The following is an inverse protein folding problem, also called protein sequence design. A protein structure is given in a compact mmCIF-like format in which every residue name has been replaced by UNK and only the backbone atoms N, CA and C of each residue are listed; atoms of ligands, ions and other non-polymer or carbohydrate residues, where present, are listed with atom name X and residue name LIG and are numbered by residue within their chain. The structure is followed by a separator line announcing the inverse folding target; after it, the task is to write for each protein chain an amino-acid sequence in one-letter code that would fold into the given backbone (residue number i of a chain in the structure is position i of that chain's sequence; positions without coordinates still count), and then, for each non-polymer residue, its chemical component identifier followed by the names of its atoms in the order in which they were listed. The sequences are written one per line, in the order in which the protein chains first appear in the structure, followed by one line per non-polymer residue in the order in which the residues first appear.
data_IF_361581038557
#
_entry.id   IF_361581038557
#
_cell.length_a   1.000
_cell.length_b   1.000
_cell.length_c   1.000
_cell.angle_alpha   90.00
_cell.angle_beta   90.00
_cell.angle_gamma   90.00
#
_symmetry.space_group_name_H-M   'P 1'
#
loop_
_entity.id
_entity.type
_entity.pdbx_description
1 polymer ?
#
# COMPACT_ATOMS: atom_id res chain seq x y z
N UNK A 1 -14.52 -42.19 -0.19
CA UNK A 1 -13.14 -41.97 0.48
C UNK A 1 -13.17 -43.03 1.91
N UNK A 2 -12.29 -43.61 2.57
CA UNK A 2 -12.06 -44.33 3.60
C UNK A 2 -12.48 -44.02 4.61
N UNK A 3 -13.42 -44.30 5.36
CA UNK A 3 -12.94 -43.91 6.84
C UNK A 3 -11.74 -43.43 7.59
N UNK A 4 -10.92 -44.02 7.28
CA UNK A 4 -9.81 -44.37 8.31
C UNK A 4 -8.74 -42.69 7.40
N UNK A 5 -9.29 -42.81 6.10
CA UNK A 5 -8.19 -41.76 5.27
C UNK A 5 -8.67 -40.18 5.62
N UNK A 6 -10.49 -40.29 6.20
CA UNK A 6 -10.96 -39.11 6.88
C UNK A 6 -10.75 -38.56 7.80
N UNK A 7 -10.47 -39.49 8.99
CA UNK A 7 -9.84 -40.06 10.32
C UNK A 7 -8.87 -39.54 10.49
N UNK A 8 -7.27 -39.93 9.73
CA UNK A 8 -6.34 -39.41 9.77
C UNK A 8 -6.32 -37.68 9.08
N UNK A 9 -6.92 -37.37 7.90
CA UNK A 9 -7.03 -35.63 7.74
C UNK A 9 -7.97 -34.77 8.93
N UNK A 10 -9.09 -35.83 9.56
CA UNK A 10 -9.09 -35.09 10.98
C UNK A 10 -8.59 -34.71 11.83
N UNK A 11 -7.57 -35.53 12.16
CA UNK A 11 -6.12 -35.36 13.28
C UNK A 11 -5.70 -34.92 13.08
N UNK A 12 -5.07 -34.48 11.94
CA UNK A 12 -4.12 -33.65 11.07
C UNK A 12 -4.54 -32.05 11.27
N UNK A 13 -5.98 -32.08 10.75
CA UNK A 13 -7.05 -30.69 10.84
C UNK A 13 -6.73 -30.63 12.56
N UNK A 14 -7.21 -31.16 13.52
CA UNK A 14 -7.07 -30.57 15.02
C UNK A 14 -5.93 -30.45 15.77
N UNK A 15 -4.75 -30.72 15.42
CA UNK A 15 -3.43 -30.36 15.56
C UNK A 15 -3.17 -28.87 15.06
N UNK A 16 -3.51 -29.08 13.85
CA UNK A 16 -3.01 -27.47 13.24
C UNK A 16 -3.91 -26.59 14.22
N UNK A 17 -5.01 -26.18 14.35
CA UNK A 17 -6.24 -26.05 15.20
C UNK A 17 -5.37 -25.81 17.03
N UNK A 18 -4.44 -26.54 16.92
CA UNK A 18 -4.10 -26.78 18.40
C UNK A 18 -3.57 -25.29 18.88
N UNK A 19 -4.05 -24.66 20.27
CA UNK A 19 -3.32 -23.72 20.96
C UNK A 19 -3.25 -22.13 19.92
N UNK A 20 -4.63 -21.98 19.16
CA UNK A 20 -4.71 -20.68 18.25
C UNK A 20 -5.85 -20.09 18.71
N UNK A 21 -5.92 -19.29 18.89
CA UNK A 21 -7.19 -18.29 18.78
C UNK A 21 -7.90 -17.97 17.37
N UNK A 22 -8.54 -19.28 17.23
CA UNK A 22 -9.95 -18.83 15.98
C UNK A 22 -11.27 -17.60 16.16
N UNK A 23 -10.99 -17.30 17.29
CA UNK A 23 -12.18 -16.77 17.60
C UNK A 23 -12.22 -15.51 16.29
N UNK A 24 -11.29 -14.84 16.46
CA UNK A 24 -10.94 -13.38 15.71
C UNK A 24 -10.95 -13.62 13.69
N UNK A 25 -11.13 -15.36 13.79
CA UNK A 25 -11.17 -15.82 12.42
C UNK A 25 -12.36 -16.13 12.01
N UNK A 26 -13.24 -16.65 12.75
CA UNK A 26 -14.81 -16.83 12.49
C UNK A 26 -14.55 -18.74 13.10
N UNK A 27 -13.67 -18.92 13.20
CA UNK A 27 -13.24 -20.65 13.90
C UNK A 27 -13.06 -20.85 12.98
N UNK A 28 -12.35 -20.57 11.88
CA UNK A 28 -11.64 -21.43 10.69
C UNK A 28 -10.25 -21.50 10.59
N UNK A 29 -9.92 -22.38 10.32
CA UNK A 29 -8.28 -22.30 10.15
C UNK A 29 -7.73 -21.79 9.01
N UNK A 30 -9.14 -22.03 7.74
CA UNK A 30 -8.32 -21.95 6.42
C UNK A 30 -8.55 -20.16 6.69
N UNK A 31 -9.32 -19.56 7.41
CA UNK A 31 -9.27 -18.14 7.43
C UNK A 31 -7.75 -17.90 8.13
N UNK A 32 -7.90 -18.57 9.02
CA UNK A 32 -6.52 -17.86 9.71
C UNK A 32 -5.53 -18.07 8.81
N UNK A 33 -5.25 -19.30 8.30
CA UNK A 33 -4.13 -19.43 7.31
C UNK A 33 -3.97 -18.21 6.25
N UNK A 34 -5.23 -17.76 5.56
CA UNK A 34 -5.32 -16.45 4.41
C UNK A 34 -4.57 -14.79 5.22
N UNK A 35 -5.10 -14.99 6.37
CA UNK A 35 -4.89 -13.87 6.94
C UNK A 35 -4.00 -13.43 7.90
N UNK A 36 -3.20 -14.73 8.26
CA UNK A 36 -1.85 -15.02 9.18
C UNK A 36 -0.70 -14.26 8.46
N UNK A 37 0.17 -13.93 9.32
CA UNK A 37 1.73 -14.10 8.67
C UNK A 37 2.32 -14.92 7.94
N UNK A 38 3.26 -15.04 7.18
CA UNK A 38 3.39 -16.31 6.52
C UNK A 38 4.42 -17.04 8.25
N UNK A 39 4.95 -16.60 8.67
CA UNK A 39 5.57 -17.63 9.70
C UNK A 39 4.64 -17.84 10.68
N UNK A 40 3.56 -17.06 11.03
CA UNK A 40 2.49 -17.46 11.85
C UNK A 40 1.63 -18.85 10.61
N UNK A 41 1.90 -18.58 9.61
CA UNK A 41 1.06 -20.09 8.57
C UNK A 41 2.02 -20.80 9.35
N UNK A 42 2.76 -20.77 8.47
CA UNK A 42 3.98 -22.02 8.75
C UNK A 42 4.10 -22.50 10.19
N UNK A 43 4.17 -21.64 11.09
CA UNK A 43 4.02 -22.41 12.55
C UNK A 43 3.10 -23.31 12.53
N UNK A 44 1.66 -22.84 12.54
CA UNK A 44 0.35 -23.78 12.44
C UNK A 44 0.39 -25.06 11.39
N UNK A 45 0.91 -25.00 10.11
CA UNK A 45 1.01 -25.94 9.47
C UNK A 45 1.59 -27.35 10.10
N UNK A 46 3.03 -26.66 10.31
CA UNK A 46 4.31 -27.77 10.90
C UNK A 46 3.58 -28.21 12.16
N UNK A 47 2.57 -27.93 12.87
CA UNK A 47 1.60 -28.38 14.08
C UNK A 47 1.10 -29.30 13.31
N UNK A 48 1.12 -29.61 12.73
CA UNK A 48 0.11 -30.93 12.03
C UNK A 48 1.21 -32.09 11.51
N UNK A 49 2.49 -32.06 11.59
CA UNK A 49 3.36 -32.96 10.78
C UNK A 49 3.27 -34.13 11.70
N UNK A 50 2.81 -34.33 12.96
CA UNK A 50 2.93 -35.20 14.02
C UNK A 50 2.09 -36.74 13.74
N UNK A 51 1.11 -36.73 12.39
CA UNK A 51 0.30 -38.28 12.41
C UNK A 51 1.36 -39.17 11.72
N UNK A 52 0.91 -40.12 12.24
CA UNK A 52 1.65 -41.19 11.76
C UNK A 52 0.88 -42.19 10.86
N UNK A 53 1.38 -42.48 9.79
CA UNK A 53 0.52 -43.00 8.64
C UNK A 53 1.60 -43.78 7.58
N UNK A 54 0.69 -45.25 6.88
CA UNK A 54 1.46 -45.76 6.06
C UNK A 54 1.92 -45.27 4.65
N UNK A 55 2.79 -45.45 4.12
CA UNK A 55 3.37 -45.26 2.84
C UNK A 55 2.16 -44.90 1.40
N UNK A 56 1.31 -46.06 1.94
CA UNK A 56 0.29 -46.17 0.96
C UNK A 56 -1.00 -45.24 1.27
N UNK A 57 -1.26 -45.19 2.30
CA UNK A 57 -2.08 -43.92 3.06
C UNK A 57 -1.66 -42.10 2.50
N UNK A 58 -0.51 -42.09 2.95
CA UNK A 58 0.28 -41.19 2.02
C UNK A 58 -0.12 -40.73 1.12
N UNK A 59 0.26 -41.71 0.06
CA UNK A 59 -0.07 -41.54 -1.61
C UNK A 59 -1.27 -42.00 -1.95
N UNK A 60 -2.17 -41.73 -1.16
CA UNK A 60 -3.73 -41.91 -1.66
C UNK A 60 -4.25 -40.30 -1.07
N UNK A 61 -4.08 -39.96 -0.23
CA UNK A 61 -3.76 -38.77 0.66
C UNK A 61 -3.14 -37.26 -0.67
N UNK A 62 -2.25 -37.79 -0.80
CA UNK A 62 -1.30 -36.81 -1.84
C UNK A 62 -1.99 -36.79 -3.08
N UNK A 63 -2.42 -37.70 -3.50
CA UNK A 63 -3.04 -38.39 -5.19
C UNK A 63 -4.45 -37.66 -4.87
N UNK A 64 -5.19 -37.25 -3.92
CA UNK A 64 -6.39 -36.90 -3.63
C UNK A 64 -5.94 -35.03 -3.19
N UNK A 65 -4.75 -34.70 -3.14
CA UNK A 65 -3.95 -33.51 -2.94
C UNK A 65 -4.99 -33.11 -1.55
N UNK A 66 -4.98 -33.95 -0.41
CA UNK A 66 -5.51 -33.49 0.51
C UNK A 66 -4.08 -32.78 1.89
N UNK A 67 -2.90 -34.02 1.32
CA UNK A 67 -1.80 -33.59 2.26
C UNK A 67 -0.77 -33.27 1.23
N UNK A 68 0.68 -32.71 1.79
CA UNK A 68 1.82 -32.86 0.90
C UNK A 68 3.34 -32.75 1.71
N UNK A 69 4.15 -33.16 1.13
CA UNK A 69 5.58 -33.24 1.88
C UNK A 69 5.60 -32.29 2.92
N UNK A 70 5.99 -32.50 4.33
CA UNK A 70 6.60 -31.82 5.10
C UNK A 70 8.03 -31.14 5.16
N UNK A 71 8.29 -30.11 5.80
CA UNK A 71 9.84 -29.88 6.00
C UNK A 71 11.04 -31.30 6.90
N UNK A 72 10.08 -31.88 7.52
CA UNK A 72 10.99 -33.29 7.99
C UNK A 72 10.18 -34.72 6.71
N UNK A 73 11.70 -35.37 7.25
CA UNK A 73 11.31 -36.22 6.67
C UNK A 73 10.63 -37.23 6.44
N UNK A 74 9.73 -37.82 6.16
CA UNK A 74 8.65 -38.84 5.74
C UNK A 74 7.42 -38.20 6.84
N UNK A 75 7.76 -37.19 7.02
CA UNK A 75 6.27 -36.32 7.53
C UNK A 75 5.62 -35.74 6.81
N UNK A 76 3.99 -35.24 6.88
CA UNK A 76 3.20 -34.43 6.11
C UNK A 76 2.49 -33.74 6.82
N UNK A 77 2.22 -32.45 5.39
CA UNK A 77 1.56 -31.15 6.26
C UNK A 77 -0.66 -31.40 5.41
N UNK A 78 -0.93 -30.74 5.77
CA UNK A 78 -2.48 -30.55 5.09
C UNK A 78 -2.02 -29.04 4.12
N UNK A 79 -2.73 -29.86 3.00
CA UNK A 79 -3.00 -28.24 1.74
C UNK A 79 -4.09 -27.75 1.85
N UNK A 80 -4.66 -26.51 1.51
CA UNK A 80 -5.69 -25.86 1.95
C UNK A 80 -6.55 -26.72 1.19
N UNK A 81 -6.55 -27.74 0.25
CA UNK A 81 -7.81 -28.74 -0.21
C UNK A 81 -8.09 -29.38 1.07
N UNK A 82 -7.15 -29.96 1.91
CA UNK A 82 -7.15 -30.80 3.19
C UNK A 82 -8.00 -30.30 3.98
N UNK A 83 -7.55 -28.38 4.53
CA UNK A 83 -8.51 -27.92 5.34
C UNK A 83 -9.88 -27.49 5.15
N UNK A 84 -10.21 -27.50 3.84
CA UNK A 84 -10.95 -27.13 3.22
C UNK A 84 -11.97 -28.48 3.01
N UNK A 85 -11.50 -29.40 3.02
CA UNK A 85 -12.40 -31.06 2.93
C UNK A 85 -12.67 -31.03 4.46
N UNK A 86 -12.14 -30.42 5.44
CA UNK A 86 -12.84 -30.29 6.93
C UNK A 86 -13.78 -29.79 7.23
N UNK A 87 -13.54 -28.45 6.25
CA UNK A 87 -14.41 -26.56 6.64
C UNK A 87 -15.25 -26.75 6.22
N UNK A 88 -15.51 -27.31 4.56
CA UNK A 88 -16.54 -27.09 3.64
C UNK A 88 -17.92 -26.83 3.74
N UNK A 89 -18.56 -27.77 4.67
CA UNK A 89 -19.74 -27.55 5.16
C UNK A 89 -20.01 -27.19 6.74
N UNK A 90 -18.95 -26.52 7.27
CA UNK A 90 -19.27 -25.43 8.35
C UNK A 90 -18.84 -24.49 7.82
N UNK A 91 -18.02 -23.76 6.61
CA UNK A 91 -17.94 -22.19 6.31
C UNK A 91 -19.01 -22.33 5.09
N UNK A 92 -19.23 -23.32 4.43
CA UNK A 92 -20.26 -22.94 2.63
C UNK A 92 -19.81 -22.14 1.54
N UNK A 93 -19.78 -22.57 0.03
CA UNK A 93 -19.13 -21.83 -0.80
C UNK A 93 -19.43 -20.36 -0.34
N UNK A 94 -20.64 -20.21 -0.79
CA UNK A 94 -20.98 -18.23 -0.43
C UNK A 94 -19.94 -17.45 0.56
N UNK A 95 -19.52 -18.32 1.78
CA UNK A 95 -18.86 -17.44 3.26
C UNK A 95 -17.76 -17.41 2.17
N UNK A 96 -16.79 -18.60 1.72
CA UNK A 96 -15.36 -18.55 1.24
C UNK A 96 -15.81 -17.81 -0.25
N UNK A 97 -16.48 -17.27 -0.71
CA UNK A 97 -16.54 -16.03 -2.08
C UNK A 97 -16.58 -15.12 -1.77
N UNK A 98 -17.39 -14.70 -0.46
CA UNK A 98 -17.35 -13.28 0.38
C UNK A 98 -16.50 -12.89 0.99
N UNK A 99 -15.36 -13.68 1.53
CA UNK A 99 -14.31 -13.58 2.00
C UNK A 99 -13.07 -12.98 1.27
N UNK A 100 -13.43 -13.93 -0.13
CA UNK A 100 -12.53 -13.84 -1.10
C UNK A 100 -12.40 -12.11 -1.98
N UNK A 101 -14.12 -12.14 -1.90
CA UNK A 101 -13.94 -10.81 -2.32
C UNK A 101 -14.24 -9.79 -1.39
N UNK A 102 -14.07 -9.58 -0.02
CA UNK A 102 -14.05 -8.79 0.66
C UNK A 102 -12.84 -8.63 1.00
N UNK A 103 -11.25 -9.48 1.43
CA UNK A 103 -10.08 -9.53 1.70
C UNK A 103 -9.21 -9.66 0.56
N UNK A 104 -9.44 -9.87 -0.71
CA UNK A 104 -8.51 -9.53 -2.12
C UNK A 104 -9.27 -8.84 -3.23
N UNK A 105 -10.79 -9.00 -3.30
CA UNK A 105 -11.07 -8.00 -4.33
C UNK A 105 -11.89 -6.55 -4.55
N UNK A 106 -12.60 -6.28 -2.98
CA UNK A 106 -12.91 -5.28 -2.08
C UNK A 106 -11.97 -4.08 -1.97
N UNK A 107 -11.28 -4.14 -2.35
CA UNK A 107 -9.46 -3.46 -2.47
C UNK A 107 -10.09 -1.88 -2.94
N UNK A 108 -11.05 -1.74 -3.40
CA UNK A 108 -11.09 -0.39 -4.28
C UNK A 108 -12.74 0.00 -3.06
N UNK A 109 -13.07 -0.08 -2.22
CA UNK A 109 -14.67 0.36 -1.50
C UNK A 109 -14.17 0.24 0.20
N UNK A 110 -13.02 0.76 0.32
CA UNK A 110 -12.47 1.31 1.55
C UNK A 110 -12.60 2.38 1.51
N UNK A 111 -12.88 3.58 1.92
CA UNK A 111 -12.25 4.87 2.32
C UNK A 111 -10.90 4.63 3.42
N UNK A 112 -9.90 4.67 2.59
CA UNK A 112 -8.63 4.57 3.08
C UNK A 112 -8.13 5.77 3.13
N UNK A 113 -7.93 6.81 4.11
CA UNK A 113 -7.71 8.11 3.98
C UNK A 113 -6.06 8.54 4.04
N UNK A 114 -5.58 9.06 3.76
CA UNK A 114 -3.83 9.50 3.78
C UNK A 114 -4.15 9.65 4.96
N UNK A 115 -3.02 9.21 5.94
CA UNK A 115 -2.28 9.58 7.04
C UNK A 115 -1.90 10.97 6.93
N UNK A 116 -1.10 11.72 7.97
CA UNK A 116 -0.79 12.87 7.48
C UNK A 116 0.67 12.72 7.02
N UNK A 117 1.18 11.98 7.33
CA UNK A 117 2.75 12.04 6.87
C UNK A 117 2.64 11.36 5.05
N UNK A 118 1.83 10.26 4.56
CA UNK A 118 1.59 10.02 3.47
C UNK A 118 1.08 11.17 2.05
N UNK A 119 -0.22 12.24 3.61
CA UNK A 119 -0.40 13.64 2.74
C UNK A 119 0.61 14.58 2.41
N UNK A 120 1.74 14.68 2.93
CA UNK A 120 2.71 15.20 3.08
C UNK A 120 3.74 15.22 2.05
N UNK A 121 3.94 13.71 1.53
CA UNK A 121 4.82 13.17 0.44
C UNK A 121 3.91 13.73 -0.57
N UNK A 122 2.70 13.22 -1.02
CA UNK A 122 2.19 13.65 -1.83
C UNK A 122 1.87 14.63 -2.32
N UNK A 123 1.74 15.86 -1.20
CA UNK A 123 1.61 17.04 -1.70
C UNK A 123 3.25 17.95 -2.20
N UNK A 124 4.21 17.11 -1.40
CA UNK A 124 5.18 17.44 -2.30
C UNK A 124 5.63 16.93 -3.55
N UNK A 125 5.20 15.84 -3.79
CA UNK A 125 5.24 15.73 -5.07
C UNK A 125 4.87 16.47 -6.42
N UNK A 126 3.26 16.63 -5.47
CA UNK A 126 2.13 18.13 -6.73
C UNK A 126 2.91 19.03 -6.88
N UNK A 127 3.60 19.65 -5.14
CA UNK A 127 4.15 20.90 -5.41
C UNK A 127 5.76 21.09 -6.39
N UNK A 128 6.40 19.92 -6.26
CA UNK A 128 7.16 19.55 -6.75
C UNK A 128 7.74 18.95 -8.15
N UNK A 129 6.25 18.87 -8.63
CA UNK A 129 5.67 18.96 -10.09
C UNK A 129 6.81 17.11 -10.53
N UNK A 130 6.77 16.19 -9.70
CA UNK A 130 7.17 15.09 -10.37
C UNK A 130 6.07 14.24 -10.81
N UNK A 131 6.02 14.66 -12.03
CA UNK A 131 4.93 14.16 -13.36
C UNK A 131 5.37 13.24 -13.96
N UNK A 132 6.24 12.36 -14.12
CA UNK A 132 6.96 11.85 -14.84
C UNK A 132 8.21 10.73 -14.43
N UNK A 133 8.52 10.03 -15.26
CA UNK A 133 9.72 9.16 -15.17
C UNK A 133 11.22 9.93 -15.05
N UNK A 134 10.79 11.01 -15.46
CA UNK A 134 12.18 11.83 -16.29
C UNK A 134 12.00 13.00 -15.04
N UNK A 135 11.07 13.60 -14.39
CA UNK A 135 11.05 14.50 -13.37
C UNK A 135 10.42 14.08 -11.86
N UNK A 136 11.30 13.09 -11.22
CA UNK A 136 10.71 11.65 -10.16
C UNK A 136 11.59 12.70 -8.96
N UNK A 137 11.24 12.04 -7.19
CA UNK A 137 11.75 11.93 -6.39
C UNK A 137 12.74 10.91 -6.45
N UNK A 138 13.99 11.11 -6.28
CA UNK A 138 14.85 10.26 -6.57
C UNK A 138 15.86 10.01 -5.20
N UNK A 139 15.58 8.57 -4.58
CA UNK A 139 16.36 8.66 -3.52
C UNK A 139 17.75 7.70 -3.74
N UNK A 140 17.86 7.67 -4.98
CA UNK A 140 19.32 7.19 -5.63
C UNK A 140 20.35 7.95 -5.69
N UNK A 141 20.87 9.17 -4.64
CA UNK A 141 21.25 10.24 -5.12
C UNK A 141 22.32 10.69 -4.18
N UNK A 142 23.13 11.55 -3.87
CA UNK A 142 24.23 11.99 -3.00
C UNK A 142 23.37 12.61 -2.03
N UNK A 143 23.63 12.83 -0.42
CA UNK A 143 23.94 12.60 0.28
C UNK A 143 22.92 14.09 0.92
N UNK A 144 23.62 15.30 0.02
CA UNK A 144 23.34 17.06 0.42
C UNK A 144 21.74 16.87 -0.89
N UNK A 145 21.13 15.84 -1.74
CA UNK A 145 20.22 15.91 -2.40
C UNK A 145 19.21 14.92 -1.92
N UNK A 146 19.18 14.21 -0.96
CA UNK A 146 18.51 13.78 -0.28
C UNK A 146 17.87 14.67 1.30
N UNK A 147 18.98 15.09 1.96
CA UNK A 147 19.02 16.71 3.04
C UNK A 147 18.03 17.48 2.42
N UNK A 148 18.36 17.78 1.19
CA UNK A 148 17.14 19.13 0.50
C UNK A 148 15.83 18.16 -0.10
N UNK A 149 15.67 17.22 0.41
CA UNK A 149 14.14 16.22 -0.10
C UNK A 149 13.69 16.47 1.14
N UNK A 150 14.39 16.45 1.88
CA UNK A 150 14.11 16.34 3.76
C UNK A 150 13.61 17.61 4.38
N UNK A 151 14.55 18.73 3.72
CA UNK A 151 13.93 20.10 3.99
C UNK A 151 12.48 20.43 3.41
N UNK A 152 12.43 19.83 1.87
CA UNK A 152 11.12 20.13 1.41
C UNK A 152 10.14 19.27 2.60
N UNK A 153 10.50 18.36 2.58
CA UNK A 153 9.28 17.84 3.47
C UNK A 153 9.06 17.91 4.18
N UNK A 154 9.90 18.39 5.10
CA UNK A 154 9.77 19.63 6.55
C UNK A 154 8.90 21.17 6.38
N UNK A 155 9.42 21.62 5.36
CA UNK A 155 8.60 22.97 4.90
C UNK A 155 6.82 22.76 4.50
N UNK A 156 6.97 21.81 3.79
CA UNK A 156 5.58 21.36 3.34
C UNK A 156 4.64 20.38 4.41
N UNK A 157 5.81 20.00 5.65
CA UNK A 157 4.64 19.51 6.56
C UNK A 157 4.10 20.77 7.40
N UNK A 158 5.02 22.03 7.82
CA UNK A 158 4.75 22.61 8.28
C UNK A 158 3.40 23.67 7.54
N UNK A 159 3.66 23.49 6.39
CA UNK A 159 2.51 24.33 5.75
C UNK A 159 1.07 23.94 5.77
N UNK A 160 1.18 22.49 5.41
CA UNK A 160 -0.26 22.05 5.65
C UNK A 160 -0.53 21.51 7.04
N UNK A 161 0.16 21.71 7.98
CA UNK A 161 -0.44 21.64 10.11
C UNK A 161 -0.76 23.14 10.45
N UNK A 162 0.03 24.55 10.04
CA UNK A 162 -0.64 25.24 10.10
C UNK A 162 -1.77 25.83 9.59
N UNK A 163 -2.11 25.28 8.30
CA UNK A 163 -3.41 25.27 7.12
C UNK A 163 -4.62 24.56 7.76
N UNK A 164 -4.20 23.42 9.18
CA UNK A 164 -5.29 22.62 9.16
C UNK A 164 -5.31 21.89 8.56
N UNK A 165 -4.49 21.52 7.25
CA UNK A 165 -4.71 20.57 6.53
C UNK A 165 -4.35 19.11 6.89
N UNK A 166 -3.44 19.39 7.83
CA UNK A 166 -3.06 18.30 8.47
C UNK A 166 -3.44 17.93 9.85
N UNK A 167 -3.49 17.11 10.93
CA UNK A 167 -3.45 16.68 12.02
C UNK A 167 -2.37 17.30 12.83
N UNK A 168 -1.24 16.97 12.47
CA UNK A 168 0.21 16.51 13.32
C UNK A 168 1.27 17.00 11.87
N UNK A 169 2.32 17.33 12.79
CA UNK A 169 3.81 17.40 12.10
C UNK A 169 4.22 16.83 11.90
N UNK A 170 4.08 15.52 10.91
CA UNK A 170 4.77 14.26 10.80
C UNK A 170 6.02 14.41 11.08
N UNK A 171 6.83 14.88 9.87
CA UNK A 171 8.19 15.30 9.44
C UNK A 171 8.86 15.83 10.15
N UNK A 172 8.56 17.00 11.12
CA UNK A 172 9.36 17.73 11.74
C UNK A 172 9.25 16.78 13.30
N UNK A 173 8.58 16.10 13.46
CA UNK A 173 8.62 15.21 14.67
C UNK A 173 9.02 14.09 14.57
N UNK A 174 8.93 13.86 13.28
CA UNK A 174 9.90 12.51 12.91
C UNK A 174 11.25 11.79 13.69
N UNK A 175 11.22 10.72 13.93
CA UNK A 175 12.71 10.32 14.59
C UNK A 175 12.68 8.93 13.99
N UNK A 176 13.67 8.64 13.11
CA UNK A 176 13.81 7.72 12.52
C UNK A 176 14.45 6.47 13.91
N UNK A 177 14.16 5.45 13.52
CA UNK A 177 14.21 3.77 14.01
C UNK A 177 15.67 3.39 13.49
N UNK A 178 16.22 3.95 12.63
CA UNK A 178 17.24 3.39 12.06
C UNK A 178 18.45 4.59 12.19
N UNK A 179 19.52 4.51 12.78
CA UNK A 179 20.75 5.49 12.53
C UNK A 179 21.20 5.33 11.54
N UNK A 180 21.56 4.53 10.68
CA UNK A 180 21.91 4.24 9.37
C UNK A 180 21.16 4.71 8.54
N UNK A 181 19.95 4.96 8.49
CA UNK A 181 19.13 5.13 7.06
C UNK A 181 18.92 6.71 7.23
N UNK A 182 18.84 6.91 6.12
CA UNK A 182 18.59 8.78 6.14
C UNK A 182 16.81 8.75 5.92
N UNK A 183 16.94 9.90 6.71
CA UNK A 183 15.42 10.06 7.05
C UNK A 183 14.28 10.35 5.66
N UNK A 184 14.95 10.82 4.68
CA UNK A 184 14.26 11.25 3.41
C UNK A 184 13.62 10.01 2.81
N UNK A 185 14.59 9.04 2.80
CA UNK A 185 14.68 7.46 2.46
C UNK A 185 13.68 6.90 3.36
N UNK A 186 13.77 6.86 4.59
CA UNK A 186 13.17 5.84 5.33
C UNK A 186 11.12 6.24 5.32
N UNK A 187 11.36 7.94 4.87
CA UNK A 187 9.69 8.10 5.24
C UNK A 187 9.33 7.54 3.84
N UNK A 188 9.75 7.62 2.26
CA UNK A 188 9.55 7.47 1.03
C UNK A 188 9.70 6.31 1.01
N UNK A 189 9.97 5.58 1.33
CA UNK A 189 9.86 3.88 1.74
C UNK A 189 8.71 3.04 1.83
N UNK A 190 8.23 4.09 3.01
CA UNK A 190 6.97 3.53 3.60
C UNK A 190 5.36 4.15 3.14
N UNK A 191 5.97 4.02 2.03
CA UNK A 191 4.39 4.33 0.89
C UNK A 191 3.92 3.18 0.39
N UNK A 192 3.70 2.00 0.60
CA UNK A 192 3.07 1.02 -0.12
C UNK A 192 1.71 1.50 -0.21
N UNK A 193 1.08 1.83 0.52
CA UNK A 193 -0.50 1.81 0.43
C UNK A 193 -0.51 3.20 -0.82
N UNK A 194 0.12 4.04 -1.21
CA UNK A 194 0.21 4.98 -2.07
C UNK A 194 -0.47 4.51 -3.53
N UNK A 195 0.30 3.77 -4.01
CA UNK A 195 -0.53 3.10 -5.15
C UNK A 195 -2.09 2.88 -5.21
N UNK A 196 -2.43 2.53 -3.94
CA UNK A 196 -3.84 1.63 -3.86
C UNK A 196 -5.14 3.26 -3.87
N UNK A 197 -4.31 4.32 -2.86
CA UNK A 197 -4.81 5.39 -2.75
C UNK A 197 -5.01 6.27 -3.49
N UNK A 198 -4.22 6.49 -4.32
CA UNK A 198 -3.47 7.45 -5.30
C UNK A 198 -4.37 6.67 -6.70
N UNK A 199 -5.41 5.92 -6.85
CA UNK A 199 -5.65 4.82 -8.25
C UNK A 199 -4.23 5.03 -8.86
N UNK A 200 -3.25 4.26 -8.40
CA UNK A 200 -1.65 4.35 -9.37
C UNK A 200 -1.34 5.28 -9.97
N UNK A 201 -1.86 6.61 -9.63
CA UNK A 201 -1.24 7.88 -9.76
C UNK A 201 0.34 8.14 -9.33
N UNK A 202 0.26 7.68 -8.15
CA UNK A 202 1.40 7.92 -7.29
C UNK A 202 2.39 6.39 -7.79
N UNK A 203 3.25 6.20 -8.46
CA UNK A 203 4.11 5.47 -9.13
C UNK A 203 5.27 5.46 -7.83
N UNK A 204 5.92 4.04 -7.98
CA UNK A 204 7.35 3.83 -6.90
C UNK A 204 8.09 3.37 -8.83
N UNK A 205 9.04 3.77 -8.96
CA UNK A 205 10.33 3.02 -9.87
C UNK A 205 11.20 1.66 -8.89
N UNK A 206 11.16 0.97 -9.48
CA UNK A 206 12.06 -0.17 -9.02
C UNK A 206 13.14 0.28 -8.29
N UNK A 207 14.18 1.74 -8.92
CA UNK A 207 14.95 2.24 -7.99
C UNK A 207 14.97 3.41 -7.03
N UNK A 208 14.25 3.24 -6.36
CA UNK A 208 13.77 4.48 -5.01
C UNK A 208 13.75 5.70 -5.81
N UNK A 209 12.79 5.80 -6.97
CA UNK A 209 12.36 6.84 -7.57
C UNK A 209 10.47 6.79 -7.58
N UNK A 210 10.31 8.56 -7.01
CA UNK A 210 8.59 8.29 -6.84
C UNK A 210 8.39 9.59 -7.93
N UNK A 211 6.96 8.95 -8.04
CA UNK A 211 6.85 10.16 -9.22
C UNK A 211 4.62 10.38 -9.40
N UNK A 212 4.21 11.12 -9.44
CA UNK A 212 2.85 10.95 -10.33
C UNK A 212 2.57 10.90 -11.63
N UNK A 213 1.83 9.75 -11.94
CA UNK A 213 1.91 9.15 -13.56
C UNK A 213 0.52 10.25 -14.14
N UNK A 214 0.87 11.41 -14.03
CA UNK A 214 -0.12 12.64 -14.69
C UNK A 214 -0.05 12.69 -16.07
N UNK A 215 1.13 12.27 -16.93
CA UNK A 215 1.33 12.61 -18.59
C UNK A 215 0.51 11.40 -19.39
N UNK A 216 -0.42 12.51 -20.02
CA UNK A 216 -0.76 11.56 -21.59
C UNK A 216 0.59 10.80 -22.29
N UNK A 217 -0.18 9.93 -23.35
CA UNK A 217 0.82 9.43 -24.19
C UNK A 217 1.73 11.09 -24.93
N UNK A 218 1.17 11.91 -25.08
CA UNK A 218 1.26 13.21 -26.00
C UNK A 218 2.80 14.02 -25.05
N UNK A 219 3.01 13.33 -23.76
CA UNK A 219 3.45 14.24 -22.54
C UNK A 219 2.73 15.46 -22.16
N UNK A 220 1.67 15.20 -22.35
CA UNK A 220 0.85 16.66 -21.53
C UNK A 220 0.24 16.06 -20.25
N UNK A 221 0.07 16.96 -19.44
CA UNK A 221 -0.18 16.62 -17.85
C UNK A 221 -2.32 16.69 -17.83
N UNK A 222 -2.52 15.59 -17.50
CA UNK A 222 -3.85 15.15 -17.32
C UNK A 222 -4.59 15.92 -16.26
N UNK A 223 -5.12 16.92 -16.18
CA UNK A 223 -5.73 17.67 -15.32
C UNK A 223 -6.74 16.73 -13.98
N UNK A 224 -7.06 16.10 -14.96
CA UNK A 224 -8.37 14.76 -13.66
C UNK A 224 -7.39 14.16 -12.90
N UNK A 225 -6.33 14.02 -13.50
CA UNK A 225 -5.35 12.74 -12.23
C UNK A 225 -4.70 14.10 -11.11
N UNK A 226 -4.69 14.92 -11.71
CA UNK A 226 -3.72 15.49 -10.54
C UNK A 226 -5.03 16.33 -9.77
N UNK A 227 -6.11 16.87 -10.29
CA UNK A 227 -6.98 17.02 -9.20
C UNK A 227 -7.60 15.67 -8.47
N UNK A 228 -7.58 14.81 -8.64
CA UNK A 228 -7.49 13.07 -8.33
C UNK A 228 -6.95 13.55 -6.65
N UNK A 229 -5.38 13.38 -7.34
CA UNK A 229 -4.14 13.65 -6.30
C UNK A 229 -4.39 14.95 -5.26
N UNK A 230 -4.73 15.67 -5.32
CA UNK A 230 -4.84 16.79 -4.82
C UNK A 230 -6.44 16.87 -3.72
N UNK A 231 -7.25 16.65 -4.02
CA UNK A 231 -8.30 15.93 -3.32
C UNK A 231 -8.00 14.59 -2.13
N UNK A 232 -7.12 13.66 -2.79
CA UNK A 232 -6.81 12.74 -2.06
C UNK A 232 -5.78 13.49 -0.56
N UNK A 233 -4.79 14.33 -0.69
CA UNK A 233 -4.07 14.99 0.32
C UNK A 233 -5.49 16.23 0.83
N UNK A 234 -6.39 17.22 0.38
CA UNK A 234 -6.74 18.10 0.76
C UNK A 234 -8.23 17.45 1.04
N UNK A 235 -8.60 17.09 0.49
CA UNK A 235 -10.35 16.45 0.94
C UNK A 235 -11.04 17.45 1.28
N UNK A 236 -11.95 17.86 2.40
CA UNK A 236 -13.01 19.15 2.87
C UNK A 236 -12.04 20.11 2.95
N UNK A 237 -11.05 20.24 3.05
CA UNK A 237 -10.51 21.36 3.67
C UNK A 237 -9.77 22.58 2.05
N UNK A 238 -10.13 22.02 0.87
CA UNK A 238 -10.06 23.02 -0.02
C UNK A 238 -11.64 24.12 0.66
N UNK A 239 -11.50 25.59 -0.15
CA UNK A 239 -12.75 25.75 -0.32
C UNK A 239 -12.17 27.02 -0.96
N UNK A 240 -13.28 28.07 -1.26
CA UNK A 240 -13.58 29.56 -2.14
C UNK A 240 -12.81 30.38 -1.93
N UNK A 241 -12.36 30.33 -0.15
CA UNK A 241 -11.78 31.37 0.14
C UNK A 241 -9.92 30.89 0.95
N UNK A 242 -9.91 29.66 0.27
CA UNK A 242 -8.25 29.56 0.40
C UNK A 242 -7.68 28.72 -0.49
N UNK A 243 -8.70 28.37 -1.73
CA UNK A 243 -7.80 27.33 -2.60
C UNK A 243 -6.76 28.14 -3.36
N UNK A 244 -6.81 29.30 -4.04
CA UNK A 244 -6.27 30.30 -4.57
C UNK A 244 -5.08 30.43 -3.81
N UNK A 245 -4.94 30.60 -2.22
CA UNK A 245 -3.60 30.55 -1.50
C UNK A 245 -2.83 29.74 -1.73
N UNK A 246 -3.64 28.36 -1.82
CA UNK A 246 -2.90 26.87 -1.54
C UNK A 246 -2.59 26.87 -2.68
N UNK A 247 -2.99 26.95 -4.30
CA UNK A 247 -3.00 26.74 -5.46
C UNK A 247 -1.49 27.73 -5.56
N UNK A 248 -1.19 28.78 -5.34
CA UNK A 248 -0.29 29.70 -5.16
C UNK A 248 0.45 29.38 -4.46
N UNK A 249 0.62 29.10 -3.05
CA UNK A 249 1.93 28.37 -2.62
C UNK A 249 2.40 26.98 -3.21
N UNK A 250 1.93 26.25 -3.72
CA UNK A 250 2.09 24.87 -4.24
C UNK A 250 3.35 25.54 -5.42
N UNK A 251 2.39 26.55 -6.40
CA UNK A 251 3.49 27.51 -7.62
C UNK A 251 4.70 27.72 -6.95
N UNK A 252 5.03 28.44 -5.95
CA UNK A 252 5.56 29.36 -5.35
C UNK A 252 6.83 28.17 -4.98
N UNK A 253 6.25 27.35 -4.30
CA UNK A 253 7.11 26.30 -3.09
C UNK A 253 8.08 25.44 -4.35
N UNK A 254 7.55 25.66 -5.88
CA UNK A 254 8.47 25.20 -6.96
C UNK A 254 9.68 25.84 -7.23
N UNK A 255 9.13 27.35 -7.11
CA UNK A 255 10.06 28.04 -7.96
C UNK A 255 11.27 28.37 -6.76
N UNK A 256 10.63 28.47 -5.77
CA UNK A 256 11.57 28.82 -4.48
C UNK A 256 12.41 27.62 -4.33
N UNK A 257 12.35 26.13 -3.81
CA UNK A 257 12.64 25.23 -3.16
C UNK A 257 13.02 24.40 -4.03
N UNK A 258 12.36 23.76 -5.25
CA UNK A 258 12.53 22.69 -5.97
C UNK A 258 13.47 23.52 -7.31
N UNK A 259 13.46 24.09 -8.11
CA UNK A 259 14.55 24.56 -9.34
C UNK A 259 15.57 24.09 -8.88
N UNK A 260 16.42 24.17 -7.76
CA UNK A 260 17.99 23.40 -7.44
C UNK A 260 18.06 22.36 -7.73
N UNK A 261 17.21 21.48 -7.18
CA UNK A 261 16.94 19.96 -7.36
C UNK A 261 16.54 19.70 -8.91
N UNK A 262 15.45 20.44 -9.27
CA UNK A 262 15.17 20.05 -10.77
C UNK A 262 16.11 20.15 -11.66
N UNK A 263 17.15 21.34 -11.68
CA UNK A 263 18.22 21.17 -12.69
C UNK A 263 19.26 20.06 -12.17
N UNK A 264 19.61 19.41 -11.08
CA UNK A 264 20.41 18.97 -10.76
C UNK A 264 20.10 17.21 -11.19
N UNK A 265 18.45 17.19 -11.59
CA UNK A 265 17.88 15.73 -11.18
C UNK A 265 16.78 15.06 -12.49
N UNK A 266 16.61 16.30 -12.96
CA UNK A 266 15.44 15.92 -13.84
C UNK A 266 15.74 15.98 -15.40
N UNK A 267 15.41 15.78 -16.27
CA UNK A 267 15.74 14.77 -17.80
C UNK A 267 15.26 16.34 -18.45
N UNK A 268 14.06 16.31 -17.92
CA UNK A 268 13.03 17.55 -19.11
C UNK A 268 12.71 19.53 -18.28
N UNK A 269 13.02 19.76 -18.95
CA UNK A 269 12.03 20.98 -18.47
C UNK A 269 10.76 21.42 -17.84
N UNK A 270 10.74 21.34 -16.88
CA UNK A 270 9.59 21.58 -15.97
C UNK A 270 9.49 22.82 -15.42
N UNK A 271 10.39 23.80 -15.51
CA UNK A 271 10.10 24.91 -14.92
C UNK A 271 9.28 25.88 -15.78
N UNK A 272 8.38 25.19 -16.91
CA UNK A 272 7.68 26.04 -17.65
C UNK A 272 6.49 26.77 -16.77
N UNK A 273 5.95 27.73 -16.83
CA UNK A 273 5.16 28.78 -16.57
C UNK A 273 3.55 27.97 -16.75
N UNK A 274 3.63 27.08 -17.99
CA UNK A 274 2.87 26.46 -18.41
C UNK A 274 1.87 25.76 -17.50
N UNK A 275 3.18 24.91 -16.49
CA UNK A 275 2.41 24.17 -15.20
C UNK A 275 1.82 24.48 -13.89
N UNK A 276 2.28 26.24 -14.08
CA UNK A 276 1.26 26.86 -12.61
C UNK A 276 -0.44 26.75 -13.18
N UNK A 277 -0.49 27.10 -15.02
CA UNK A 277 -1.90 26.82 -15.28
C UNK A 277 -2.13 25.71 -15.25
N UNK A 278 -1.60 24.60 -15.00
CA UNK A 278 -2.34 23.24 -14.52
C UNK A 278 -2.22 23.22 -13.36
N UNK A 279 -1.89 23.55 -12.45
CA UNK A 279 -1.70 23.37 -10.87
C UNK A 279 -2.92 23.83 -10.42
N UNK A 280 -3.21 25.52 -11.13
CA UNK A 280 -4.43 26.43 -10.90
C UNK A 280 -5.69 25.60 -10.78
N UNK A 281 -5.62 24.86 -12.70
CA UNK A 281 -6.77 24.28 -13.49
C UNK A 281 -6.89 23.37 -12.13
N UNK A 282 -6.14 22.19 -12.20
CA UNK A 282 -6.28 21.04 -11.11
C UNK A 282 -6.86 21.34 -9.91
N UNK A 283 -6.43 22.17 -8.95
CA UNK A 283 -6.66 23.29 -7.69
C UNK A 283 -8.44 23.50 -8.08
N UNK A 284 -9.06 23.86 -8.83
CA UNK A 284 -10.32 24.42 -8.82
C UNK A 284 -10.70 23.07 -9.37
N UNK A 285 -10.06 22.07 -10.25
CA UNK A 285 -11.51 21.33 -10.55
C UNK A 285 -11.44 19.90 -9.42
N UNK A 286 -10.32 20.00 -8.40
CA UNK A 286 -10.43 19.65 -7.31
C UNK A 286 -11.46 19.47 -6.34
N UNK A 287 -11.97 21.36 -5.92
CA UNK A 287 -12.55 21.61 -5.26
C UNK A 287 -14.35 21.71 -5.80
N UNK A 288 -14.07 21.67 -7.01
CA UNK A 288 -15.84 21.41 -7.94
C UNK A 288 -16.00 20.44 -8.01
N UNK A 289 -15.06 18.94 -7.86
CA UNK A 289 -15.44 17.71 -7.82
C UNK A 289 -15.38 17.20 -6.16
N UNK A 290 -15.69 17.85 -5.06
CA UNK A 290 -15.13 17.47 -3.79
C UNK A 290 -17.04 16.00 -3.55
N UNK A 291 -16.05 15.56 -2.96
CA UNK A 291 -17.48 14.03 -2.73
C UNK A 291 -17.69 13.25 -4.34
N UNK A 292 -16.89 13.61 -5.31
CA UNK A 292 -17.59 12.52 -6.62
C UNK A 292 -16.30 11.95 -7.15
N UNK A 293 -15.11 13.08 -6.69
CA UNK A 293 -14.20 11.78 -7.39
C UNK A 293 -13.55 10.94 -6.75
N UNK A 294 -14.27 10.51 -5.20
CA UNK A 294 -13.68 9.74 -4.58
C UNK A 294 -14.69 8.54 -4.40
N UNK A 295 -15.78 8.44 -5.57
CA UNK A 295 -16.43 7.10 -5.87
C UNK A 295 -15.96 6.27 -6.58
#
# INVERSE_FOLDING_TARGET
MDDNLESLVQVMYSSCQGGLDLKKYGNSLLFYLFRSSANSRSEALRKSEEVVMTSNEAECLKNLGLIRNGPSLGHYVLTAKGVWFCEKDIIGNDVLIDLIDRDYFKTLSKEEHLNDKLKVVLAVAIASRTYSKQALISMRVEDDLRDRWWGLFQEMSTFLHTNCIIKTDPINTYKSSSSIEDRSSDIIRHTDSMPRLTRSIFSKTGKNGYYLDIMDESGVPVIERLAYVINVVFEDNLNVSNIEDIARYMILFFRKNVVEIAYSTFEEQYGDISYDQVIHKAFYMAMENRGKLMV
#
